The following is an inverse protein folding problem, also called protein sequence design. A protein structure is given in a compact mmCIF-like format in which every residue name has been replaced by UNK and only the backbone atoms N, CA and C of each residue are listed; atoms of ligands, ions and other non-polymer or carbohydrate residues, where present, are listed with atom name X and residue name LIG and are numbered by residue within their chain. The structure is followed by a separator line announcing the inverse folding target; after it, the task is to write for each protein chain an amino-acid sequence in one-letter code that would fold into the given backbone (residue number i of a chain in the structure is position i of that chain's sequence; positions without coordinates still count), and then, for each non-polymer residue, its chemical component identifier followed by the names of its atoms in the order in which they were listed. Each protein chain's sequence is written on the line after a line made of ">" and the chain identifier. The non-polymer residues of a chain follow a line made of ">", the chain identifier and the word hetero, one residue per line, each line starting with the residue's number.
data_IF_535025626769
#
_entry.id   IF_535025626769
#
_cell.length_a   1.000
_cell.length_b   1.000
_cell.length_c   1.000
_cell.angle_alpha   90.00
_cell.angle_beta   90.00
_cell.angle_gamma   90.00
#
_symmetry.space_group_name_H-M   'P 1'
#
loop_
_entity.id
_entity.type
_entity.pdbx_description
1 polymer ?
#
# COMPACT_ATOMS: atom_id res chain seq x y z
N UNK A 1 -10.88 -15.76 -14.68
CA UNK A 1 -11.16 -14.13 -15.40
C UNK A 1 -9.83 -13.61 -16.17
N UNK A 2 -8.69 -13.88 -15.77
CA UNK A 2 -7.29 -13.42 -16.98
C UNK A 2 -7.33 -13.87 -17.87
N UNK A 3 -7.56 -15.28 -18.64
CA UNK A 3 -7.84 -16.31 -19.47
C UNK A 3 -8.99 -16.08 -20.14
N UNK A 4 -10.01 -15.42 -19.89
CA UNK A 4 -11.18 -14.75 -20.41
C UNK A 4 -10.93 -13.50 -21.10
N UNK A 5 -9.98 -12.63 -20.79
CA UNK A 5 -9.56 -11.18 -20.79
C UNK A 5 -8.71 -11.15 -22.32
N UNK A 6 -8.10 -12.04 -21.92
CA UNK A 6 -6.87 -12.69 -22.61
C UNK A 6 -7.30 -12.81 -23.92
N UNK A 7 -8.57 -13.62 -24.25
CA UNK A 7 -8.96 -14.47 -25.46
C UNK A 7 -10.34 -13.19 -25.73
N UNK A 8 -10.53 -12.36 -24.97
CA UNK A 8 -11.30 -11.54 -25.51
C UNK A 8 -10.51 -10.04 -26.25
N UNK A 9 -9.68 -9.66 -25.85
CA UNK A 9 -8.90 -9.03 -26.13
C UNK A 9 -7.84 -9.15 -27.11
N UNK A 10 -6.83 -10.11 -27.10
CA UNK A 10 -6.42 -10.49 -28.01
C UNK A 10 -6.32 -10.92 -29.16
N UNK A 11 -7.34 -12.09 -29.11
CA UNK A 11 -8.15 -12.75 -29.99
C UNK A 11 -9.14 -12.45 -30.96
N UNK A 12 -9.32 -10.80 -30.05
CA UNK A 12 -10.07 -10.26 -31.12
C UNK A 12 -11.51 -10.64 -30.88
N UNK A 13 -12.02 -11.25 -29.75
CA UNK A 13 -13.65 -12.15 -29.75
C UNK A 13 -14.14 -11.02 -29.50
N UNK A 14 -13.81 -9.96 -28.72
CA UNK A 14 -14.89 -8.97 -28.61
C UNK A 14 -14.76 -7.91 -29.05
N UNK A 15 -15.45 -7.13 -29.48
CA UNK A 15 -15.83 -5.88 -30.27
C UNK A 15 -16.40 -4.90 -29.58
N UNK A 16 -16.07 -3.65 -29.83
CA UNK A 16 -16.46 -2.28 -29.08
C UNK A 16 -16.90 -1.59 -29.89
N UNK A 17 -17.99 -0.67 -29.61
CA UNK A 17 -18.65 0.80 -30.63
C UNK A 17 -18.02 1.49 -29.46
N UNK A 18 -16.96 2.66 -30.43
CA UNK A 18 -16.74 3.59 -30.09
C UNK A 18 -18.00 4.71 -29.68
N UNK A 19 -17.97 5.64 -28.94
CA UNK A 19 -18.47 6.63 -28.30
C UNK A 19 -18.93 7.93 -28.66
N UNK A 20 -17.71 8.63 -29.55
CA UNK A 20 -17.22 9.76 -30.37
C UNK A 20 -17.41 9.16 -31.88
N UNK A 21 -17.66 8.33 -32.74
CA UNK A 21 -17.59 8.18 -34.13
C UNK A 21 -18.76 6.95 -34.42
N UNK A 22 -18.73 5.91 -33.11
CA UNK A 22 -19.60 4.91 -33.80
C UNK A 22 -19.30 3.59 -34.34
N UNK A 23 -18.47 3.80 -34.40
CA UNK A 23 -17.14 2.83 -35.21
C UNK A 23 -16.91 1.74 -34.66
N UNK A 24 -17.08 0.46 -35.17
CA UNK A 24 -16.98 -1.05 -34.67
C UNK A 24 -15.53 -1.10 -34.79
N UNK A 25 -14.83 -1.53 -33.51
CA UNK A 25 -13.29 -1.93 -33.56
C UNK A 25 -13.06 -3.19 -32.47
N UNK A 26 -12.17 -3.74 -32.60
CA UNK A 26 -11.60 -4.71 -31.45
C UNK A 26 -11.32 -4.14 -30.21
N UNK A 27 -12.07 -5.21 -29.33
CA UNK A 27 -11.65 -4.51 -27.75
C UNK A 27 -9.88 -4.13 -27.01
N UNK A 28 -9.91 -3.13 -26.62
CA UNK A 28 -8.56 -2.99 -25.78
C UNK A 28 -8.89 -3.47 -24.69
N UNK A 29 -6.73 -3.27 -24.14
CA UNK A 29 -7.35 -3.52 -22.74
C UNK A 29 -7.27 -2.21 -21.73
N UNK A 30 -7.62 -0.92 -22.88
CA UNK A 30 -7.91 0.01 -21.92
C UNK A 30 -9.68 0.07 -22.17
N UNK A 31 -10.48 -0.53 -22.33
CA UNK A 31 -12.01 -0.36 -22.34
C UNK A 31 -12.53 -1.31 -21.26
N UNK A 32 -11.14 -2.12 -20.43
CA UNK A 32 -11.90 -2.94 -19.71
C UNK A 32 -11.28 -2.30 -18.41
N UNK A 33 -12.59 -2.41 -17.69
CA UNK A 33 -12.40 -1.77 -16.07
C UNK A 33 -13.03 -3.10 -15.47
N UNK A 34 -12.59 -3.19 -13.87
CA UNK A 34 -12.75 -4.55 -13.13
C UNK A 34 -13.03 -3.63 -12.00
N UNK A 35 -13.96 -3.80 -11.61
CA UNK A 35 -14.67 -3.14 -10.03
C UNK A 35 -14.90 -4.30 -9.28
N UNK A 36 -14.30 -3.55 -7.96
CA UNK A 36 -14.11 -4.58 -7.02
C UNK A 36 -15.16 -3.81 -5.86
N UNK A 37 -16.39 -4.62 -4.85
CA UNK A 37 -16.93 -4.10 -4.12
C UNK A 37 -16.16 -3.88 -2.71
N UNK A 38 -15.09 -4.93 -2.26
CA UNK A 38 -13.94 -4.57 -1.38
C UNK A 38 -12.89 -4.91 -2.27
N UNK A 39 -11.80 -4.12 -2.37
CA UNK A 39 -11.08 -4.45 -3.07
C UNK A 39 -9.30 -5.29 -2.74
N UNK A 40 -9.79 -6.51 -1.91
CA UNK A 40 -9.40 -7.82 -1.78
C UNK A 40 -10.35 -8.37 -1.72
N UNK A 41 -9.08 -10.04 -2.03
CA UNK A 41 -7.82 -9.55 -2.15
C UNK A 41 -7.25 -9.36 -3.98
N UNK A 42 -6.93 -7.51 -3.79
CA UNK A 42 -6.46 -6.96 -4.97
C UNK A 42 -4.99 -7.81 -5.42
N UNK A 43 -4.01 -8.17 -4.52
CA UNK A 43 -2.72 -8.99 -5.09
C UNK A 43 -2.97 -10.11 -6.11
N UNK A 44 -3.65 -11.01 -5.98
CA UNK A 44 -4.40 -12.07 -6.20
C UNK A 44 -4.61 -12.04 -7.49
N UNK A 45 -5.51 -11.10 -7.90
CA UNK A 45 -5.72 -10.08 -9.28
C UNK A 45 -4.45 -9.67 -9.95
N UNK A 46 -3.44 -8.77 -9.27
CA UNK A 46 -2.48 -8.36 -10.03
C UNK A 46 -1.59 -9.27 -10.62
N UNK A 47 -1.49 -10.44 -9.80
CA UNK A 47 -0.41 -11.56 -9.70
C UNK A 47 -0.51 -12.50 -10.90
N UNK A 48 -1.90 -12.73 -10.98
CA UNK A 48 -2.65 -13.64 -11.93
C UNK A 48 -2.78 -12.87 -13.41
N UNK A 49 -2.83 -11.59 -13.26
CA UNK A 49 -2.43 -10.67 -14.35
C UNK A 49 -1.17 -10.59 -14.97
N UNK A 50 -0.48 -10.33 -14.24
CA UNK A 50 1.36 -10.60 -14.31
C UNK A 50 1.62 -11.52 -14.95
N UNK A 51 1.21 -12.72 -14.66
CA UNK A 51 1.39 -14.32 -14.82
C UNK A 51 0.49 -14.72 -15.91
N UNK A 52 -0.55 -13.74 -16.61
CA UNK A 52 -1.04 -13.88 -18.24
C UNK A 52 -0.52 -12.20 -18.76
N UNK A 53 0.47 -11.58 -18.90
CA UNK A 53 1.02 -10.90 -19.34
C UNK A 53 0.13 -9.60 -19.96
N UNK A 54 -1.30 -9.82 -18.64
CA UNK A 54 -1.99 -8.53 -19.23
C UNK A 54 -1.54 -7.16 -18.59
N UNK A 55 -1.56 -5.86 -19.48
CA UNK A 55 -0.92 -4.73 -18.32
C UNK A 55 -2.60 -4.24 -17.78
N UNK A 56 -1.78 -3.69 -16.44
CA UNK A 56 -2.99 -3.58 -15.48
C UNK A 56 -2.79 -2.39 -14.92
N UNK A 57 -3.79 -1.28 -14.32
CA UNK A 57 -3.69 -0.17 -13.59
C UNK A 57 -4.41 -0.49 -12.45
N UNK A 58 -4.21 0.07 -11.11
CA UNK A 58 -4.74 0.20 -10.10
C UNK A 58 -5.01 1.54 -9.64
N UNK A 59 -6.18 1.84 -9.73
CA UNK A 59 -6.55 3.16 -9.57
C UNK A 59 -7.13 3.25 -8.06
N UNK A 60 -6.66 4.13 -7.40
CA UNK A 60 -6.64 4.46 -5.68
C UNK A 60 -5.81 4.57 -5.00
N UNK A 61 -5.36 5.53 -5.13
CA UNK A 61 -4.08 6.42 -3.87
C UNK A 61 -4.48 5.54 -2.38
N UNK A 62 -5.24 5.15 -1.98
CA UNK A 62 -5.72 4.83 -0.48
C UNK A 62 -4.99 3.59 -1.00
N UNK A 63 -4.69 2.69 -1.91
CA UNK A 63 -4.13 1.01 -1.40
C UNK A 63 -2.77 1.38 -1.26
N UNK A 64 -2.09 1.82 -1.83
CA UNK A 64 -0.77 2.69 -1.81
C UNK A 64 -0.18 2.70 -0.37
N UNK A 65 -1.02 3.18 0.67
CA UNK A 65 -0.57 3.23 2.37
C UNK A 65 -0.89 1.74 2.72
N UNK A 66 -1.67 1.10 2.34
CA UNK A 66 -2.40 -0.67 2.59
C UNK A 66 -0.90 -1.71 2.25
N UNK A 67 0.27 -1.06 1.09
CA UNK A 67 0.96 -2.32 0.93
C UNK A 67 1.65 -2.27 1.71
N UNK A 68 2.19 -3.49 2.08
CA UNK A 68 3.25 -4.64 2.80
C UNK A 68 4.14 -3.17 3.33
N UNK A 69 4.53 -3.13 2.35
CA UNK A 69 6.45 -2.31 2.21
C UNK A 69 6.58 -1.27 1.98
N UNK A 70 5.21 -0.59 1.74
CA UNK A 70 4.22 1.16 2.42
C UNK A 70 4.92 1.32 3.88
N UNK A 71 3.42 0.14 4.62
CA UNK A 71 3.42 -0.26 5.97
C UNK A 71 4.74 -0.04 6.93
N UNK A 72 5.17 -1.13 6.27
CA UNK A 72 6.94 -1.66 6.99
C UNK A 72 7.71 -0.22 7.11
N UNK A 73 7.80 0.67 5.95
CA UNK A 73 8.42 1.51 5.95
C UNK A 73 8.29 3.09 6.52
N UNK A 74 6.44 2.97 6.48
CA UNK A 74 5.80 3.98 7.67
C UNK A 74 6.14 4.12 8.93
N UNK A 75 5.97 2.84 9.70
CA UNK A 75 5.83 2.28 10.94
C UNK A 75 7.37 2.34 11.46
N UNK A 76 8.48 2.19 10.70
CA UNK A 76 9.75 2.68 10.60
C UNK A 76 9.82 4.31 11.29
N UNK A 77 9.83 4.57 10.10
CA UNK A 77 9.75 6.19 10.20
C UNK A 77 9.11 6.93 11.29
N UNK A 78 7.54 6.53 12.04
CA UNK A 78 7.05 6.63 12.77
C UNK A 78 7.52 6.51 14.64
N UNK A 79 8.41 5.35 13.74
CA UNK A 79 9.27 5.03 15.48
C UNK A 79 10.27 5.80 15.41
N UNK A 80 10.58 6.19 14.26
CA UNK A 80 11.88 7.30 14.36
C UNK A 80 11.41 8.53 14.61
N UNK A 81 9.99 8.62 14.48
CA UNK A 81 9.88 10.21 14.70
C UNK A 81 9.87 10.12 16.47
N UNK A 82 9.23 9.90 17.13
CA UNK A 82 8.57 9.54 18.15
C UNK A 82 9.22 8.35 18.39
N UNK A 83 10.27 8.08 19.92
CA UNK A 83 10.70 7.25 20.36
C UNK A 83 9.91 6.83 21.43
N UNK A 84 8.91 7.68 21.68
CA UNK A 84 8.06 7.10 22.68
C UNK A 84 6.78 5.65 22.09
N UNK A 85 6.40 5.95 20.67
CA UNK A 85 5.12 5.21 19.77
C UNK A 85 5.64 3.79 19.81
N UNK A 86 5.23 3.12 20.78
CA UNK A 86 5.34 1.51 21.36
C UNK A 86 4.95 0.75 19.86
N UNK A 87 3.86 1.57 19.35
CA UNK A 87 2.96 0.50 18.61
C UNK A 87 3.89 0.29 16.93
N UNK A 88 4.18 1.58 16.60
CA UNK A 88 4.85 1.89 15.39
C UNK A 88 6.07 1.25 15.74
N UNK A 89 6.89 1.08 16.71
CA UNK A 89 8.30 0.70 17.04
C UNK A 89 7.59 -1.38 17.16
N UNK A 90 6.78 -1.71 17.56
CA UNK A 90 6.45 -3.09 17.91
C UNK A 90 6.07 -3.58 15.85
N UNK A 91 5.17 -2.59 15.70
CA UNK A 91 5.01 -2.53 13.77
C UNK A 91 6.17 -2.48 12.88
N UNK A 92 7.06 -2.11 12.98
CA UNK A 92 8.39 -1.85 12.74
C UNK A 92 9.02 -3.56 12.74
N UNK A 93 9.12 -3.77 13.51
CA UNK A 93 10.29 -4.64 14.48
C UNK A 93 9.52 -6.00 13.82
N UNK A 94 8.39 -5.95 13.77
CA UNK A 94 7.72 -7.14 13.29
C UNK A 94 7.46 -7.09 11.69
N UNK A 95 7.71 -6.38 10.82
CA UNK A 95 7.88 -6.15 9.65
C UNK A 95 8.73 -6.77 8.47
N UNK A 96 8.71 -7.16 7.42
CA UNK A 96 9.51 -7.98 6.97
C UNK A 96 11.05 -7.19 6.94
N UNK A 97 11.29 -5.91 7.05
CA UNK A 97 12.49 -5.18 7.34
C UNK A 97 13.17 -5.55 8.45
N UNK A 98 12.45 -6.10 9.53
CA UNK A 98 13.46 -6.35 10.78
C UNK A 98 12.79 -7.88 11.22
N UNK A 99 12.02 -8.33 11.04
CA UNK A 99 11.33 -9.97 10.48
C UNK A 99 11.39 -10.75 12.03
N UNK A 100 11.29 -10.06 13.39
CA UNK A 100 10.71 -10.32 14.75
C UNK A 100 9.43 -11.38 14.69
N UNK A 101 9.45 -12.64 15.46
CA UNK A 101 8.53 -13.03 16.15
C UNK A 101 7.96 -12.47 17.39
N UNK A 102 6.53 -13.01 16.96
CA UNK A 102 5.68 -12.58 18.62
C UNK A 102 6.65 -12.40 19.68
N UNK A 103 7.02 -13.42 19.94
CA UNK A 103 7.69 -14.54 20.83
C UNK A 103 8.68 -13.83 21.39
N UNK A 104 9.91 -13.11 20.21
CA UNK A 104 11.01 -12.41 20.73
C UNK A 104 10.45 -11.12 21.15
N UNK A 105 9.80 -10.71 20.27
CA UNK A 105 9.33 -9.25 21.27
C UNK A 105 8.45 -9.04 22.71
N UNK A 106 7.82 -10.48 22.42
CA UNK A 106 7.34 -10.17 23.91
C UNK A 106 8.63 -10.44 24.77
N UNK A 107 9.37 -11.18 24.85
CA UNK A 107 10.42 -11.80 25.66
C UNK A 107 11.12 -9.78 25.65
N UNK A 108 11.80 -9.03 24.62
CA UNK A 108 12.02 -8.07 24.46
C UNK A 108 11.03 -6.78 25.56
N UNK A 109 10.41 -7.30 25.21
CA UNK A 109 8.71 -6.17 26.41
C UNK A 109 8.92 -6.55 27.59
N UNK A 110 9.23 -8.11 27.75
CA UNK A 110 9.31 -8.07 29.23
C UNK A 110 10.44 -7.60 29.95
N UNK A 111 11.71 -7.49 29.04
CA UNK A 111 13.04 -7.26 29.36
C UNK A 111 13.40 -5.79 29.24
N UNK A 112 11.58 -5.08 29.18
CA UNK A 112 12.20 -3.42 29.10
C UNK A 112 12.23 -2.90 27.63
N UNK A 113 12.73 -3.47 26.54
CA UNK A 113 13.57 -3.25 25.73
C UNK A 113 12.85 -2.18 25.18
N UNK A 114 11.16 -2.26 24.66
CA UNK A 114 10.55 -2.15 24.04
C UNK A 114 9.85 -0.40 24.49
N UNK A 115 10.16 0.05 25.04
CA UNK A 115 10.20 1.23 26.02
C UNK A 115 11.14 1.92 26.17
N UNK A 116 10.73 3.39 26.78
CA UNK A 116 11.96 4.32 27.06
C UNK A 116 12.59 3.76 28.41
N UNK A 117 12.58 3.26 29.16
CA UNK A 117 13.32 2.90 30.06
C UNK A 117 14.54 1.96 30.09
N UNK A 118 14.96 1.75 31.61
CA UNK A 118 16.69 0.87 31.44
C UNK A 118 15.82 -0.67 30.70
N UNK A 119 16.58 -1.46 29.90
CA UNK A 119 16.62 -2.53 30.14
C UNK A 119 16.98 -3.57 30.74
N UNK A 120 15.92 -4.14 30.98
CA UNK A 120 15.96 -5.26 32.92
C UNK A 120 15.80 -6.21 32.47
N UNK A 121 16.64 -7.31 32.41
CA UNK A 121 17.10 -8.40 31.81
C UNK A 121 17.65 -8.86 30.11
N UNK A 122 17.45 -10.95 29.97
CA UNK A 122 18.20 -10.87 28.67
C UNK A 122 17.28 -10.24 27.44
N UNK A 123 17.19 -9.92 26.41
CA UNK A 123 16.70 -9.84 24.90
C UNK A 123 17.42 -10.72 24.12
N UNK A 124 16.93 -10.73 22.68
CA UNK A 124 17.96 -11.28 21.46
C UNK A 124 18.53 -10.72 21.04
N UNK A 125 19.73 -10.49 20.71
CA UNK A 125 20.70 -9.90 20.26
C UNK A 125 20.29 -9.09 19.30
N UNK A 126 19.83 -9.42 18.50
CA UNK A 126 19.31 -8.90 17.11
C UNK A 126 18.26 -8.19 17.00
N UNK A 127 17.02 -8.31 18.19
CA UNK A 127 16.43 -7.72 18.25
C UNK A 127 17.06 -6.51 18.99
N UNK A 128 17.87 -6.47 20.48
CA UNK A 128 18.76 -5.33 21.02
C UNK A 128 19.23 -4.32 19.49
N UNK A 129 20.01 -5.17 18.68
CA UNK A 129 20.51 -4.36 17.99
C UNK A 129 19.39 -3.49 17.08
N UNK A 130 18.41 -4.16 16.80
CA UNK A 130 17.46 -3.22 15.43
C UNK A 130 17.23 -2.13 16.32
N UNK A 131 16.50 -2.09 17.75
CA UNK A 131 15.79 -0.92 18.09
C UNK A 131 17.19 -0.48 18.45
N UNK A 132 18.47 -0.59 18.93
CA UNK A 132 19.33 0.54 18.94
C UNK A 132 19.81 1.46 17.80
N UNK A 133 19.52 0.41 16.33
CA UNK A 133 19.75 1.05 15.24
C UNK A 133 18.17 2.31 15.06
N UNK A 134 17.14 2.21 15.40
CA UNK A 134 15.95 2.71 15.12
C UNK A 134 16.78 3.99 16.09
N UNK A 135 16.97 3.99 16.76
CA UNK A 135 17.29 5.19 18.36
C UNK A 135 18.45 5.76 17.97
N UNK A 136 19.32 5.08 17.34
CA UNK A 136 20.53 5.94 16.51
C UNK A 136 19.62 6.61 15.46
N UNK A 137 18.95 6.56 14.47
CA UNK A 137 18.41 7.20 13.41
C UNK A 137 17.31 8.19 14.36
N UNK A 138 16.72 7.96 14.87
CA UNK A 138 15.83 9.11 16.01
C UNK A 138 17.24 10.35 16.56
N UNK A 139 17.82 10.14 17.40
CA UNK A 139 18.72 11.00 17.68
C UNK A 139 19.24 11.54 16.56
N UNK A 140 19.51 11.22 15.08
CA UNK A 140 20.20 12.13 14.49
C UNK A 140 19.18 12.50 12.68
N UNK A 141 17.98 12.35 13.31
CA UNK A 141 16.67 12.76 12.01
C UNK A 141 16.80 14.18 11.81
N UNK A 142 17.34 15.12 13.02
CA UNK A 142 17.19 16.77 12.88
C UNK A 142 18.17 17.14 11.88
N UNK A 143 19.58 16.35 12.04
CA UNK A 143 20.35 16.82 11.27
C UNK A 143 20.53 15.81 10.00
N UNK A 144 20.10 15.30 9.94
CA UNK A 144 20.33 13.96 8.49
C UNK A 144 19.27 14.95 7.30
N UNK A 145 17.98 14.74 7.87
CA UNK A 145 16.71 15.31 7.27
C UNK A 145 16.25 14.01 6.86
N UNK A 146 14.87 13.63 6.20
CA UNK A 146 14.14 12.68 5.56
C UNK A 146 14.89 11.69 4.90
N UNK A 147 15.34 12.41 3.31
CA UNK A 147 16.08 11.76 2.47
C UNK A 147 17.21 10.92 2.78
N UNK A 148 17.73 11.28 3.71
CA UNK A 148 18.80 10.48 4.66
C UNK A 148 18.59 9.52 5.25
N UNK A 149 17.86 9.48 6.01
CA UNK A 149 16.56 9.15 7.41
C UNK A 149 16.22 7.61 6.40
N UNK A 150 15.20 8.07 4.94
CA UNK A 150 14.31 7.07 4.58
C UNK A 150 15.53 6.23 3.77
N UNK A 151 16.51 6.73 3.16
CA UNK A 151 17.99 6.07 2.35
C UNK A 151 18.73 5.20 3.46
N UNK A 152 19.00 6.05 4.25
CA UNK A 152 19.71 4.55 5.89
C UNK A 152 18.32 3.49 6.05
N UNK A 153 17.25 3.84 6.21
CA UNK A 153 16.12 2.75 6.82
C UNK A 153 16.46 1.49 4.97
N UNK A 154 16.14 1.74 4.22
CA UNK A 154 16.24 1.26 3.16
C UNK A 154 17.26 0.43 2.41
N UNK A 155 18.82 0.95 2.84
CA UNK A 155 19.82 0.74 2.86
C UNK A 155 20.58 -0.76 4.10
N UNK A 156 19.87 -0.18 4.96
CA UNK A 156 20.22 -1.06 6.16
C UNK A 156 19.23 -2.25 6.44
N UNK A 157 18.26 -2.01 6.15
CA UNK A 157 17.23 -3.41 6.15
C UNK A 157 17.41 -4.35 4.67
N UNK A 158 18.41 -3.85 3.50
CA UNK A 158 18.09 -4.14 2.59
C UNK A 158 16.90 -4.29 1.94
N UNK A 159 15.86 -2.84 1.78
CA UNK A 159 14.80 -3.44 1.73
C UNK A 159 14.20 -3.56 0.35
N UNK A 160 14.95 -3.01 -0.54
CA UNK A 160 15.37 -3.11 -2.20
C UNK A 160 15.49 -4.45 -2.47
N UNK A 161 16.36 -4.97 -2.36
CA UNK A 161 16.67 -6.44 -2.23
C UNK A 161 15.38 -7.45 -2.03
N UNK A 162 15.13 -7.19 -0.26
CA UNK A 162 13.95 -7.64 0.12
C UNK A 162 13.16 -8.02 -0.70
N UNK A 163 12.45 -7.18 -1.38
CA UNK A 163 10.41 -6.91 -1.83
C UNK A 163 10.73 -6.99 -3.05
N UNK A 164 12.26 -6.90 -3.79
CA UNK A 164 12.28 -7.66 -5.27
C UNK A 164 12.02 -8.49 -5.47
N UNK A 165 12.50 -9.86 -4.27
CA UNK A 165 12.38 -10.76 -4.56
C UNK A 165 11.03 -12.00 -3.94
N UNK A 166 10.17 -10.61 -3.85
CA UNK A 166 9.01 -11.21 -3.28
C UNK A 166 7.89 -11.11 -4.51
N UNK A 167 6.30 -11.78 -4.53
CA UNK A 167 5.52 -11.42 -5.50
C UNK A 167 5.11 -10.21 -6.05
N UNK A 168 5.02 -9.49 -7.16
CA UNK A 168 5.32 -7.92 -7.64
C UNK A 168 6.40 -7.23 -7.27
N UNK A 169 7.23 -7.65 -7.35
CA UNK A 169 8.36 -6.90 -6.53
C UNK A 169 8.81 -5.81 -7.45
N UNK A 170 8.81 -5.65 -8.83
CA UNK A 170 9.38 -3.95 -9.54
C UNK A 170 8.40 -3.24 -8.59
N UNK A 171 6.90 -3.77 -8.26
CA UNK A 171 6.09 -2.90 -8.64
C UNK A 171 6.35 -2.47 -6.59
N UNK A 172 6.73 -3.68 -5.91
CA UNK A 172 7.14 -3.38 -4.51
C UNK A 172 7.87 -2.30 -4.07
N UNK A 173 9.77 -2.44 -4.98
CA UNK A 173 10.44 -1.32 -5.07
C UNK A 173 9.86 0.06 -5.59
N UNK A 174 9.07 0.00 -6.75
CA UNK A 174 8.42 1.29 -7.05
C UNK A 174 7.92 2.28 -6.10
N UNK A 175 7.03 1.15 -5.11
CA UNK A 175 5.63 1.79 -3.75
C UNK A 175 7.22 2.41 -3.17
N UNK A 176 8.61 1.91 -2.62
CA UNK A 176 9.57 2.42 -1.72
C UNK A 176 10.24 3.77 -2.15
N UNK A 177 10.37 3.51 -3.90
CA UNK A 177 11.11 4.71 -4.29
C UNK A 177 10.23 5.95 -4.21
N UNK A 178 8.68 5.70 -4.72
CA UNK A 178 7.77 6.79 -4.58
C UNK A 178 7.86 7.42 -2.88
N UNK A 179 7.85 6.91 -2.08
CA UNK A 179 8.74 7.38 -0.60
C UNK A 179 9.70 8.04 -0.31
N UNK A 180 10.93 8.10 -1.48
CA UNK A 180 11.92 8.23 -1.02
C UNK A 180 11.87 9.77 -1.77
N UNK A 181 11.28 9.53 -3.32
CA UNK A 181 11.52 10.56 -4.37
C UNK A 181 10.35 12.09 -3.82
N UNK A 182 9.26 11.07 -2.63
CA UNK A 182 8.11 12.54 -1.63
C UNK A 182 9.53 12.98 -0.72
N UNK A 183 10.27 12.42 -0.26
CA UNK A 183 11.25 12.37 0.70
C UNK A 183 12.15 13.81 0.25
N UNK A 184 12.56 13.46 -0.65
CA UNK A 184 13.73 15.02 -1.83
C UNK A 184 12.97 15.50 -2.13
N UNK A 185 11.76 15.78 -2.34
CA UNK A 185 10.75 16.51 -2.53
C UNK A 185 10.55 17.52 -1.67
N UNK A 186 10.19 16.76 -0.24
CA UNK A 186 9.61 17.64 0.86
C UNK A 186 11.02 18.15 1.58
N UNK A 187 12.03 17.76 1.47
CA UNK A 187 13.52 18.54 1.71
C UNK A 187 13.63 19.74 1.10
N UNK A 188 13.60 20.05 -0.67
CA UNK A 188 13.93 21.17 -1.34
C UNK A 188 13.00 22.38 -0.27
N UNK A 189 11.65 22.00 0.17
CA UNK A 189 11.01 22.98 0.80
C UNK A 189 10.90 23.60 2.03
N UNK A 190 12.33 22.87 2.61
CA UNK A 190 12.92 23.19 3.76
C UNK A 190 12.07 22.82 5.11
N UNK A 191 11.31 21.38 4.87
CA UNK A 191 10.52 20.91 5.65
C UNK A 191 11.97 19.58 6.54
N UNK A 192 11.68 19.17 8.17
CA UNK A 192 12.40 18.80 8.47
C UNK A 192 11.56 17.81 8.83
N UNK A 193 12.58 16.39 9.47
CA UNK A 193 12.22 14.98 9.69
C UNK A 193 10.57 15.00 10.25
N UNK A 194 9.78 15.61 11.06
CA UNK A 194 9.24 15.27 11.77
C UNK A 194 7.66 15.81 10.97
N UNK A 195 8.06 16.86 10.11
CA UNK A 195 7.06 17.45 9.38
C UNK A 195 6.77 16.63 8.06
N UNK A 196 7.49 16.05 7.63
CA UNK A 196 7.65 14.71 6.81
C UNK A 196 6.29 13.84 7.22
N UNK A 197 6.88 13.15 8.34
CA UNK A 197 6.23 12.00 8.85
C UNK A 197 4.65 12.64 8.88
N UNK A 198 4.52 14.16 9.55
CA UNK A 198 3.09 14.51 9.71
C UNK A 198 2.42 14.77 8.01
N UNK A 199 3.46 15.02 6.88
CA UNK A 199 2.72 15.26 5.52
C UNK A 199 2.19 13.97 5.47
N UNK A 200 3.21 12.39 5.36
CA UNK A 200 2.92 11.85 5.13
C UNK A 200 1.13 10.88 5.87
N UNK A 201 1.27 11.20 6.62
CA UNK A 201 -0.09 10.99 8.15
C UNK A 201 -1.23 11.65 7.99
N UNK A 202 -0.70 12.73 6.85
CA UNK A 202 -1.80 13.86 6.88
C UNK A 202 -2.18 13.37 5.65
N UNK A 203 -1.94 13.02 4.83
CA UNK A 203 -2.14 12.00 3.16
C UNK A 203 -2.64 10.65 2.98
N UNK A 204 -1.91 9.86 4.13
CA UNK A 204 -2.64 8.13 4.44
C UNK A 204 -3.92 8.70 4.83
N UNK A 205 -4.02 9.90 5.51
CA UNK A 205 -5.59 9.84 6.11
C UNK A 205 -6.60 10.61 5.30
N UNK A 206 -5.99 11.81 4.61
CA UNK A 206 -6.73 11.68 3.26
C UNK A 206 -7.89 11.26 2.86
N UNK A 207 -6.58 9.80 2.46
CA UNK A 207 -7.14 8.79 1.34
C UNK A 207 -8.18 7.93 2.11
N UNK A 208 -7.81 8.18 3.53
CA UNK A 208 -8.96 7.08 4.46
C UNK A 208 -9.94 7.85 4.04
N UNK A 209 -10.61 9.30 4.41
CA UNK A 209 -11.55 10.12 4.05
C UNK A 209 -12.02 10.30 2.92
N UNK A 210 -11.10 10.06 1.85
CA UNK A 210 -11.56 9.97 0.74
C UNK A 210 -12.40 8.93 0.09
N UNK A 211 -13.10 8.08 1.16
CA UNK A 211 -13.99 6.73 0.98
C UNK A 211 -15.44 7.29 -0.82
N UNK A 212 -14.78 8.67 -0.73
CA UNK A 212 -16.10 8.95 -1.86
C UNK A 212 -15.39 9.65 -3.51
N UNK A 213 -14.27 9.43 -3.60
CA UNK A 213 -13.52 10.52 -5.01
C UNK A 213 -12.52 9.15 -5.74
N UNK A 214 -12.55 9.45 -7.01
CA UNK A 214 -11.67 8.57 -7.84
C UNK A 214 -10.44 9.51 -7.55
N UNK A 215 -9.49 8.71 -7.61
CA UNK A 215 -7.77 9.01 -7.41
C UNK A 215 -7.26 8.81 -8.54
N UNK A 216 -6.46 10.27 -8.89
CA UNK A 216 -5.93 10.21 -10.15
C UNK A 216 -4.95 9.74 -10.38
N UNK A 217 -4.86 8.86 -11.98
CA UNK A 217 -3.93 8.69 -12.87
C UNK A 217 -2.85 8.07 -12.56
N UNK A 218 -2.57 6.71 -12.80
CA UNK A 218 -0.82 6.85 -13.52
C UNK A 218 -0.89 6.33 -14.19
N UNK A 219 0.09 6.57 -15.87
CA UNK A 219 -0.18 7.00 -16.93
C UNK A 219 0.24 5.52 -17.71
N UNK A 220 -0.48 4.42 -17.56
CA UNK A 220 -0.25 2.76 -18.06
C UNK A 220 -0.89 2.58 -19.38
N UNK A 221 -0.32 3.62 -20.15
CA UNK A 221 -1.33 4.30 -21.45
C UNK A 221 -1.65 2.10 -22.05
N UNK A 222 -2.83 1.83 -22.32
CA UNK A 222 -2.87 0.28 -22.95
C UNK A 222 -3.15 -0.41 -21.94
N UNK A 223 -3.78 -0.28 -20.56
CA UNK A 223 -3.55 -1.23 -19.62
C UNK A 223 -5.48 -1.35 -18.90
N UNK A 224 -5.79 -2.58 -18.36
CA UNK A 224 -6.97 -2.98 -17.74
C UNK A 224 -6.74 -2.13 -16.51
N UNK A 225 -8.34 -1.36 -16.32
CA UNK A 225 -7.94 -0.40 -14.87
C UNK A 225 -8.97 -1.24 -13.84
N UNK A 226 -8.35 -1.38 -12.85
CA UNK A 226 -8.56 -1.75 -11.54
C UNK A 226 -8.89 -0.89 -10.51
N UNK A 227 -10.31 -0.95 -10.08
CA UNK A 227 -11.06 0.14 -9.08
C UNK A 227 -11.98 -0.36 -8.63
N UNK A 228 -12.62 0.78 -7.48
CA UNK A 228 -13.59 0.08 -6.58
C UNK A 228 -14.59 0.30 -7.69
N UNK A 229 -16.11 -0.32 -7.14
CA UNK A 229 -17.12 0.17 -7.41
C UNK A 229 -17.78 1.51 -7.24
N UNK A 230 -17.37 2.30 -6.10
CA UNK A 230 -17.61 3.43 -5.68
C UNK A 230 -16.93 4.37 -6.44
N UNK A 231 -15.00 3.95 -6.72
CA UNK A 231 -14.00 5.21 -7.75
C UNK A 231 -14.27 5.01 -8.93
N UNK A 232 -15.67 3.83 -10.17
CA UNK A 232 -16.54 4.52 -10.84
C UNK A 232 -17.38 5.32 -11.10
N UNK A 233 -17.60 5.73 -10.17
CA UNK A 233 -18.83 6.75 -10.16
C UNK A 233 -18.70 7.78 -11.27
N UNK A 234 -19.34 7.82 -11.75
CA UNK A 234 -18.95 9.22 -13.27
C UNK A 234 -18.43 8.60 -14.47
N UNK A 235 -17.68 7.50 -14.45
CA UNK A 235 -17.05 6.69 -15.49
C UNK A 235 -17.73 5.73 -16.13
N UNK A 236 -17.16 6.04 -17.52
CA UNK A 236 -17.89 4.91 -18.29
C UNK A 236 -17.15 4.17 -18.86
N UNK A 237 -16.91 2.61 -19.14
CA UNK A 237 -15.85 1.57 -20.25
C UNK A 237 -16.83 0.58 -20.35
N UNK A 238 -16.26 0.40 -21.92
CA UNK A 238 -17.02 -0.27 -22.78
C UNK A 238 -17.53 -1.75 -22.20
N UNK A 239 -16.49 -1.95 -21.60
CA UNK A 239 -16.37 -3.77 -21.20
C UNK A 239 -16.24 -3.55 -19.14
N UNK A 240 -17.20 -4.27 -18.09
CA UNK A 240 -16.94 -3.77 -17.56
C UNK A 240 -17.24 -5.25 -16.59
N UNK A 241 -16.02 -5.61 -15.66
CA UNK A 241 -16.24 -7.13 -15.39
C UNK A 241 -15.61 -6.81 -13.71
N UNK A 242 -17.56 -7.38 -12.74
CA UNK A 242 -17.59 -7.36 -11.48
C UNK A 242 -17.08 -8.23 -10.80
N UNK A 243 -16.34 -7.95 -9.87
CA UNK A 243 -15.30 -9.29 -9.23
C UNK A 243 -16.18 -9.25 -7.45
N UNK A 244 -15.95 -10.72 -7.16
CA UNK A 244 -16.45 -10.71 -5.22
C UNK A 244 -17.58 -10.75 -5.34
N UNK A 245 -18.32 -10.75 -6.12
CA UNK A 245 -20.05 -10.99 -5.77
C UNK A 245 -20.20 -11.71 -4.57
N UNK A 246 -19.83 -12.76 -4.28
CA UNK A 246 -20.18 -13.63 -3.25
C UNK A 246 -19.83 -13.18 -1.71
N UNK A 247 -19.20 -11.87 -1.22
CA UNK A 247 -18.70 -11.62 -0.19
C UNK A 247 -19.61 -11.12 0.42
N UNK A 248 -19.84 -11.64 1.58
CA UNK A 248 -20.60 -11.36 2.93
C UNK A 248 -20.89 -10.11 2.95
N UNK A 249 -22.03 -9.29 2.99
CA UNK A 249 -21.91 -8.06 3.62
C UNK A 249 -21.79 -7.95 5.09
N UNK A 250 -20.61 -7.03 5.45
CA UNK A 250 -20.45 -6.71 6.87
C UNK A 250 -20.78 -5.41 7.30
N UNK A 251 -22.11 -5.77 7.53
CA UNK A 251 -23.00 -4.88 7.82
C UNK A 251 -22.40 -3.94 9.12
N UNK A 252 -21.50 -3.02 9.35
CA UNK A 252 -21.12 -2.69 10.66
C UNK A 252 -22.02 -1.17 10.81
N UNK A 253 -22.76 -1.07 10.50
CA UNK A 253 -23.89 -0.02 11.49
C UNK A 253 -25.44 -1.02 11.95
N UNK A 254 -24.98 -1.22 12.99
CA UNK A 254 -26.58 -1.46 13.99
C UNK A 254 -27.06 0.02 14.17
N UNK A 255 -28.28 -0.23 12.80
CA UNK A 255 -29.56 0.98 13.59
C UNK A 255 -30.73 -0.43 12.83
N UNK A 256 -31.36 -0.39 13.49
CA UNK A 256 -32.88 -1.15 13.64
C UNK A 256 -33.61 -0.56 12.24
N UNK A 257 -34.79 -1.39 11.48
CA UNK A 257 -36.02 -0.82 10.91
C UNK A 257 -35.93 -1.97 10.38
N UNK A 258 -37.23 -2.94 10.93
CA UNK A 258 -38.39 -3.34 10.35
C UNK A 258 -39.51 -4.20 10.91
N UNK A 259 -40.19 -2.89 12.15
CA UNK A 259 -41.51 -3.88 12.28
C UNK A 259 -42.61 -4.92 11.56
N UNK A 260 -43.41 -5.73 11.97
CA UNK A 260 -43.93 -6.33 11.20
C UNK A 260 -45.44 -5.79 11.41
N UNK A 261 -45.97 -5.49 10.16
CA UNK A 261 -47.21 -5.57 10.01
C UNK A 261 -47.91 -6.83 9.18
N UNK A 262 -49.02 -7.42 10.25
CA UNK A 262 -49.99 -8.50 9.28
C UNK A 262 -50.83 -7.32 8.69
#
# INVERSE_FOLDING_TARGET
>A
MAALLSRAVTAGEWRVVDRDDGAERPARWTDVAILFRTFTPLEAYETAFRAADIPFRVEGGRYYFKRVEVQALLSTLRAIDDSGNRVDLVASLRSPLFGFTDDELLIGAEAGLLGPGPVRGAAPAGLMAAVQQIREWHGRRHSDGPVRIVEAVIDRTKAVELFALMPLGEQRVANLMKIVDEARAFESDAGGFRRFIRHLSEREASLEKERDSPGVEDDAQGSVTLQSMHGSKGLEYPIVVLVDLDGQVSNSKSNSLLSRGT
#
